data_IF_359216035540
#
_entry.id   IF_359216035540
#
_cell.length_a   1.000
_cell.length_b   1.000
_cell.length_c   1.000
_cell.angle_alpha   90.00
_cell.angle_beta   90.00
_cell.angle_gamma   90.00
#
_symmetry.space_group_name_H-M   'P 1'
#
loop_
_entity.id
_entity.type
_entity.pdbx_description
1 polymer ?
#
# COMPACT_ATOMS: atom_id res chain seq x y z
N UNK A 1 0.98 -7.88 -4.09
CA UNK A 1 0.11 -7.11 -2.62
C UNK A 1 0.18 -6.06 -2.80
N UNK A 2 -0.86 -5.08 -2.92
CA UNK A 2 -1.21 -3.53 -2.61
C UNK A 2 -1.08 -3.28 -1.19
N UNK A 3 0.17 -2.40 -1.35
CA UNK A 3 -0.03 -1.83 0.57
C UNK A 3 -0.03 -0.48 0.55
N UNK A 4 -0.83 0.22 1.46
CA UNK A 4 -0.84 1.79 1.23
C UNK A 4 -0.71 2.11 2.76
N UNK A 5 0.41 3.24 2.08
CA UNK A 5 1.32 3.70 3.08
C UNK A 5 0.85 5.02 3.58
N UNK A 6 -0.23 5.24 3.39
CA UNK A 6 -1.10 6.62 4.35
C UNK A 6 -1.40 5.91 5.73
N UNK A 7 -0.98 6.98 6.49
CA UNK A 7 -1.46 6.69 7.70
C UNK A 7 -3.06 6.38 8.40
N UNK A 8 -3.69 5.22 9.27
CA UNK A 8 -4.58 4.64 9.74
C UNK A 8 -5.78 5.47 9.69
N UNK A 9 -5.33 6.78 10.01
CA UNK A 9 -6.31 7.80 10.16
C UNK A 9 -6.93 8.52 9.40
N UNK A 10 -6.10 8.46 7.89
CA UNK A 10 -6.39 8.65 6.28
C UNK A 10 -7.36 7.45 5.76
N UNK A 11 -7.19 6.27 6.21
CA UNK A 11 -7.79 5.59 5.67
C UNK A 11 -9.52 4.78 6.67
N UNK A 12 -9.19 5.39 7.31
CA UNK A 12 -11.01 5.63 8.15
C UNK A 12 -11.79 6.42 7.49
N UNK A 13 -11.26 7.56 7.12
CA UNK A 13 -11.57 8.89 7.03
C UNK A 13 -12.35 8.71 5.44
N UNK A 14 -11.20 8.30 4.69
CA UNK A 14 -11.40 9.09 3.38
C UNK A 14 -11.53 7.27 2.34
N UNK A 15 -11.30 6.00 3.64
CA UNK A 15 -11.23 5.20 2.88
C UNK A 15 -10.01 4.72 2.04
N UNK A 16 -10.00 3.58 1.56
CA UNK A 16 -8.92 2.57 1.48
C UNK A 16 -9.02 2.08 -0.48
N UNK A 17 -7.88 1.68 -1.05
CA UNK A 17 -8.13 1.12 -2.37
C UNK A 17 -8.92 -0.12 -2.19
N UNK A 18 -9.80 -1.18 -2.82
CA UNK A 18 -10.03 -2.27 -2.45
C UNK A 18 -9.20 -3.35 -2.67
N UNK A 19 -9.02 -3.98 -1.78
CA UNK A 19 -7.76 -5.07 -1.76
C UNK A 19 -6.86 -4.66 -0.84
N UNK A 20 -6.85 -3.08 -0.88
CA UNK A 20 -5.50 -3.06 -0.38
C UNK A 20 -4.55 -3.65 1.17
N UNK A 21 -3.57 -3.10 1.67
CA UNK A 21 -3.23 -3.37 2.86
C UNK A 21 -2.64 -2.09 3.80
N UNK A 22 -3.39 -1.18 4.68
CA UNK A 22 -2.87 -0.38 5.60
C UNK A 22 -1.25 -1.11 5.81
N UNK A 23 -0.09 -0.60 5.91
CA UNK A 23 1.17 -0.19 6.41
C UNK A 23 1.65 1.19 6.38
N UNK A 24 1.77 1.89 7.34
CA UNK A 24 2.09 3.33 7.45
C UNK A 24 3.56 3.28 6.51
N UNK A 25 3.73 4.64 6.53
CA UNK A 25 5.33 4.41 6.04
C UNK A 25 6.56 4.22 6.74
N UNK A 26 6.50 4.57 7.84
CA UNK A 26 7.08 4.83 9.27
C UNK A 26 7.56 3.36 9.81
N UNK A 27 6.81 2.14 9.54
CA UNK A 27 6.12 0.96 9.83
C UNK A 27 6.74 -0.35 8.73
N UNK A 28 6.55 0.29 7.66
CA UNK A 28 7.16 -0.46 6.34
C UNK A 28 8.69 -1.39 6.31
N UNK A 29 9.33 -0.48 6.57
CA UNK A 29 10.83 -1.41 6.48
C UNK A 29 10.87 -2.32 7.87
N UNK A 30 10.05 -2.16 8.91
CA UNK A 30 9.93 -3.36 10.00
C UNK A 30 9.00 -4.83 9.74
N UNK A 31 7.57 -3.95 8.83
CA UNK A 31 6.70 -5.16 8.21
C UNK A 31 7.13 -6.25 6.95
N UNK A 32 7.87 -5.30 6.41
CA UNK A 32 8.76 -5.84 5.45
C UNK A 32 10.00 -7.58 5.99
N UNK A 33 10.80 -6.81 7.18
CA UNK A 33 11.50 -7.57 7.59
C UNK A 33 11.12 -8.24 9.29
N UNK A 34 9.55 -8.80 9.71
CA UNK A 34 9.55 -8.97 10.45
C UNK A 34 9.24 -11.06 10.52
N UNK A 35 8.92 -11.28 11.44
CA UNK A 35 8.30 -12.43 10.70
C UNK A 35 6.96 -13.42 10.20
N UNK A 36 6.26 -13.91 9.29
CA UNK A 36 5.36 -14.23 8.91
C UNK A 36 3.89 -14.00 10.24
N UNK A 37 4.57 -14.86 10.62
CA UNK A 37 3.09 -15.23 12.02
C UNK A 37 2.68 -13.47 12.13
N UNK A 38 3.60 -12.70 12.64
CA UNK A 38 3.61 -11.36 13.45
C UNK A 38 3.02 -10.26 12.42
N UNK A 39 3.78 -10.17 11.18
CA UNK A 39 2.98 -9.86 9.47
C UNK A 39 1.68 -10.37 10.11
N UNK A 40 1.12 -11.29 9.85
CA UNK A 40 -0.11 -11.59 9.84
C UNK A 40 -1.38 -11.68 10.96
N UNK A 41 -0.49 -11.30 12.22
CA UNK A 41 -1.49 -10.95 13.32
C UNK A 41 -1.42 -9.38 13.84
N UNK A 42 -0.63 -8.48 12.96
CA UNK A 42 -0.88 -7.21 12.89
C UNK A 42 -1.30 -6.60 11.52
N UNK A 43 -0.89 -6.92 10.89
CA UNK A 43 -1.81 -6.41 9.21
C UNK A 43 -2.80 -7.82 9.24
N UNK A 44 -3.32 -8.57 9.68
CA UNK A 44 -4.50 -9.42 8.69
C UNK A 44 -4.13 -10.48 7.36
N UNK A 45 -2.69 -10.16 6.66
CA UNK A 45 -2.32 -10.92 5.42
C UNK A 45 -1.32 -11.29 5.98
N UNK A 46 -1.25 -12.29 4.63
CA UNK A 46 0.11 -13.10 4.43
C UNK A 46 0.84 -12.34 4.05
N UNK A 47 2.45 -12.29 4.71
CA UNK A 47 3.79 -11.82 4.50
C UNK A 47 4.12 -12.11 3.32
N UNK A 48 4.44 -11.16 2.28
CA UNK A 48 4.94 -10.92 1.00
C UNK A 48 6.29 -11.61 1.32
N UNK A 49 6.63 -12.60 -0.04
CA UNK A 49 7.82 -13.64 -0.02
C UNK A 49 8.59 -12.09 -1.33
N UNK A 50 9.70 -12.35 -1.21
CA UNK A 50 10.58 -11.55 -2.20
C UNK A 50 10.95 -11.54 -3.40
N UNK A 51 9.79 -13.00 -4.23
CA UNK A 51 9.70 -12.69 -5.52
C UNK A 51 8.36 -12.39 -5.77
N UNK A 52 7.30 -12.01 -5.05
CA UNK A 52 6.06 -11.45 -4.72
C UNK A 52 6.29 -10.12 -5.51
N UNK A 53 5.33 -9.46 -6.33
CA UNK A 53 4.72 -8.16 -6.85
C UNK A 53 3.73 -7.48 -5.74
N UNK A 54 5.02 -6.13 -5.44
CA UNK A 54 4.43 -5.76 -4.62
C UNK A 54 4.38 -3.99 -4.86
N UNK A 55 2.72 -3.42 -4.76
CA UNK A 55 2.67 -1.84 -5.02
C UNK A 55 1.91 -1.30 -4.30
N UNK A 56 2.60 -0.21 -4.08
CA UNK A 56 2.84 1.12 -3.15
C UNK A 56 1.74 2.28 -3.51
N UNK A 57 0.79 2.16 -2.55
CA UNK A 57 0.08 3.12 -3.22
C UNK A 57 -0.23 4.45 -1.28
N UNK A 58 0.23 5.68 -2.03
CA UNK A 58 -0.08 6.52 -0.68
C UNK A 58 -1.40 7.77 -1.09
N UNK A 59 -1.63 8.94 -0.58
CA UNK A 59 -2.23 10.09 -0.70
C UNK A 59 -2.00 10.37 -2.56
N UNK A 60 -0.69 10.55 -2.63
CA UNK A 60 0.35 11.35 -3.30
C UNK A 60 1.17 11.33 -4.56
N UNK A 61 1.70 9.91 -4.69
CA UNK A 61 3.17 9.21 -4.58
C UNK A 61 4.18 9.49 -3.79
N UNK A 62 4.45 10.83 -3.25
CA UNK A 62 5.65 10.84 -2.40
C UNK A 62 5.95 9.56 -1.36
N UNK A 63 4.92 9.40 -0.56
CA UNK A 63 5.31 8.20 0.67
C UNK A 63 5.82 6.84 -0.07
N UNK A 64 4.57 6.60 -1.28
CA UNK A 64 4.74 5.30 -1.56
C UNK A 64 6.19 5.04 -2.79
N UNK A 65 6.86 6.49 -2.96
CA UNK A 65 8.13 5.97 -4.15
C UNK A 65 8.87 6.35 -2.48
N UNK A 66 9.07 6.76 -1.51
CA UNK A 66 9.87 6.23 -0.19
C UNK A 66 9.45 4.74 0.42
N UNK A 67 8.48 4.17 0.21
CA UNK A 67 8.31 2.90 0.39
C UNK A 67 8.41 1.90 -0.49
N UNK A 68 8.56 1.97 -1.36
CA UNK A 68 9.10 1.14 -2.47
C UNK A 68 11.13 1.62 -2.58
N UNK A 69 11.31 2.90 -2.55
CA UNK A 69 12.83 2.80 -2.25
C UNK A 69 13.56 1.65 -1.11
N UNK A 70 12.48 1.62 -0.11
CA UNK A 70 12.94 0.60 1.61
C UNK A 70 12.60 -1.07 0.68
N UNK A 71 11.34 -0.97 -0.41
CA UNK A 71 11.59 -2.60 -0.15
C UNK A 71 12.35 -2.58 -1.08
N UNK A 72 13.29 -2.17 -2.02
CA UNK A 72 14.29 -2.46 -3.19
C UNK A 72 15.53 -2.82 -1.73
N UNK A 73 15.62 -1.92 -1.36
CA UNK A 73 16.77 -2.12 -0.64
C UNK A 73 16.58 -3.33 0.49
N UNK A 74 15.95 -3.77 0.57
CA UNK A 74 15.50 -5.21 1.17
C UNK A 74 15.69 -6.29 0.52
N UNK A 75 15.83 -6.14 -0.87
CA UNK A 75 15.55 -7.37 -1.84
C UNK A 75 14.53 -7.82 -3.00
N UNK A 76 13.17 -7.01 -2.40
CA UNK A 76 12.14 -6.86 -3.06
C UNK A 76 12.30 -6.31 -5.01
N UNK A 77 12.39 -6.77 -5.46
CA UNK A 77 13.11 -6.62 -6.54
C UNK A 77 11.84 -6.40 -7.67
N UNK A 78 10.44 -7.02 -7.45
CA UNK A 78 9.18 -6.94 -7.96
C UNK A 78 8.08 -5.46 -7.00
N UNK A 79 8.73 -4.73 -6.62
CA UNK A 79 8.45 -3.58 -6.06
C UNK A 79 7.66 -2.64 -7.17
N UNK A 80 7.03 -2.07 -7.37
CA UNK A 80 6.49 -0.74 -7.59
C UNK A 80 5.37 0.47 -6.66
N UNK A 81 5.36 1.22 -7.37
CA UNK A 81 4.46 2.54 -6.53
C UNK A 81 3.96 3.49 -7.64
N UNK A 82 2.25 2.94 -6.74
CA UNK A 82 1.25 4.27 -7.75
C UNK A 82 1.79 5.66 -7.39
N UNK A 83 2.06 6.24 -8.54
CA UNK A 83 2.67 7.57 -8.62
C UNK A 83 1.35 8.22 -8.49
N UNK A 84 -0.43 8.59 -8.96
CA UNK A 84 -1.03 9.40 -8.64
C UNK A 84 -1.95 8.90 -7.30
N UNK A 85 -1.64 7.57 -6.90
CA UNK A 85 -2.46 7.59 -5.49
C UNK A 85 -3.74 7.43 -5.29
N UNK A 86 -4.34 7.42 -3.87
CA UNK A 86 -5.39 7.58 -3.71
C UNK A 86 -6.21 9.07 -4.45
N UNK A 87 -5.78 10.13 -4.85
CA UNK A 87 -6.28 10.92 -5.11
C UNK A 87 -6.20 11.06 -6.86
N UNK A 88 -5.94 9.91 -7.19
CA UNK A 88 -6.23 9.69 -8.63
C UNK A 88 -7.13 8.74 -8.79
N UNK A 89 -6.83 7.54 -7.94
CA UNK A 89 -7.70 6.56 -7.69
C UNK A 89 -9.20 7.26 -7.80
N UNK A 90 -9.25 7.80 -6.46
CA UNK A 90 -10.61 8.20 -6.39
C UNK A 90 -11.75 8.94 -7.26
N UNK A 91 -10.85 9.96 -8.19
CA UNK A 91 -11.26 10.29 -9.41
C UNK A 91 -11.86 9.42 -10.24
N UNK A 92 -11.27 8.21 -10.33
CA UNK A 92 -11.56 7.14 -11.19
C UNK A 92 -13.09 6.65 -10.47
N UNK A 93 -13.16 6.02 -9.24
CA UNK A 93 -14.19 5.20 -8.78
C UNK A 93 -15.65 6.13 -8.84
N UNK A 94 -15.36 7.66 -8.58
CA UNK A 94 -16.42 8.30 -8.28
C UNK A 94 -16.94 8.60 -9.93
N UNK A 95 -16.19 8.63 -10.98
CA UNK A 95 -16.66 8.70 -12.56
C UNK A 95 -17.42 7.32 -12.87
N UNK A 96 -16.70 6.42 -12.41
CA UNK A 96 -17.69 5.11 -12.97
C UNK A 96 -19.13 5.23 -12.18
N UNK A 97 -18.88 5.08 -10.87
CA UNK A 97 -20.46 5.61 -9.61
C UNK A 97 -21.56 6.42 -10.49
N UNK A 98 -20.95 7.43 -11.70
CA UNK A 98 -21.84 8.12 -11.86
C UNK A 98 -22.19 7.60 -13.50
N UNK A 99 -22.01 6.67 -14.17
CA UNK A 99 -22.66 6.05 -15.38
C UNK A 99 -23.52 4.86 -15.05
N UNK A 100 -23.35 4.58 -13.43
CA UNK A 100 -24.12 3.33 -13.61
C UNK A 100 -25.96 3.91 -12.72
N UNK A 101 -26.06 4.91 -12.76
CA UNK A 101 -27.50 5.43 -12.45
C UNK A 101 -28.23 6.05 -13.11
#
# INVERSE_FOLDING_TARGET
>A
MLIDVRETWEILEYGKIPGSVNIPLNEVSEALQMNPRDFKEKYHEVKPSKSDSLVFSCLAGRRSKKALDTAISLGFHRAQHYAGGWKEWETYEFSENKKGN
#
